data_IF_198554668004
#
_entry.id   IF_198554668004
#
_cell.length_a   1.000
_cell.length_b   1.000
_cell.length_c   1.000
_cell.angle_alpha   90.00
_cell.angle_beta   90.00
_cell.angle_gamma   90.00
#
_symmetry.space_group_name_H-M   'P 1'
#
loop_
_entity.id
_entity.type
_entity.pdbx_description
1 polymer ?
#
# COMPACT_ATOMS: atom_id res chain seq x y z
N UNK A 1 60.85 -4.91 -15.86
CA UNK A 1 60.73 -3.96 -15.89
C UNK A 1 59.21 -4.37 -15.79
N UNK A 2 58.78 -3.66 -14.97
CA UNK A 2 56.73 -4.34 -14.53
C UNK A 2 56.15 -3.45 -15.03
N UNK A 3 54.85 -3.99 -16.04
CA UNK A 3 54.04 -3.79 -16.71
C UNK A 3 53.17 -3.09 -15.17
N UNK A 4 52.44 -2.01 -15.02
CA UNK A 4 51.67 -1.63 -13.93
C UNK A 4 50.18 -2.13 -14.80
N UNK A 5 49.79 -3.05 -14.27
CA UNK A 5 47.95 -3.50 -14.79
C UNK A 5 47.47 -2.57 -14.05
N UNK A 6 46.47 -1.22 -14.80
CA UNK A 6 45.53 -0.73 -14.80
C UNK A 6 44.34 -1.34 -14.04
N UNK A 7 44.26 -0.88 -13.11
CA UNK A 7 43.23 -1.24 -11.77
C UNK A 7 41.56 -0.78 -12.59
N UNK A 8 40.92 -0.27 -13.79
CA UNK A 8 40.17 -0.17 -14.17
C UNK A 8 38.77 -1.10 -15.14
N UNK A 9 39.39 -1.94 -15.41
CA UNK A 9 38.38 -2.97 -15.88
C UNK A 9 37.79 -4.21 -15.11
N UNK A 10 37.30 -3.77 -14.30
CA UNK A 10 36.26 -4.92 -13.24
C UNK A 10 35.01 -4.85 -13.76
N UNK A 11 34.55 -5.69 -14.76
CA UNK A 11 33.40 -5.60 -14.95
C UNK A 11 32.33 -5.97 -14.25
N UNK A 12 31.43 -4.56 -14.37
CA UNK A 12 30.55 -4.05 -13.42
C UNK A 12 29.20 -5.31 -13.24
N UNK A 13 29.27 -6.74 -12.58
CA UNK A 13 28.26 -6.73 -12.78
C UNK A 13 27.13 -6.50 -11.52
N UNK A 14 25.93 -6.86 -11.83
CA UNK A 14 24.75 -6.33 -11.13
C UNK A 14 24.95 -6.36 -9.66
N UNK A 15 25.59 -7.42 -9.55
CA UNK A 15 25.78 -7.86 -8.16
C UNK A 15 26.90 -7.78 -7.42
N UNK A 16 28.26 -7.27 -8.14
CA UNK A 16 29.13 -5.81 -7.49
C UNK A 16 28.51 -4.63 -7.00
N UNK A 17 27.73 -4.50 -8.15
CA UNK A 17 27.10 -2.64 -7.48
C UNK A 17 26.27 -2.85 -6.31
N UNK A 18 25.50 -3.80 -5.63
CA UNK A 18 24.56 -4.44 -5.20
C UNK A 18 25.40 -4.50 -3.60
N UNK A 19 26.94 -4.77 -3.66
CA UNK A 19 27.54 -5.07 -2.58
C UNK A 19 28.34 -3.90 -2.27
N UNK A 20 28.71 -2.36 -3.42
CA UNK A 20 29.45 -1.80 -3.17
C UNK A 20 28.12 -0.74 -2.60
N UNK A 21 26.98 -0.46 -3.36
CA UNK A 21 26.08 0.21 -2.25
C UNK A 21 25.92 -0.10 -0.81
N UNK A 22 25.74 -1.38 -0.60
CA UNK A 22 25.23 -2.10 0.75
C UNK A 22 26.54 -1.32 1.60
N UNK A 23 28.31 -1.73 0.99
CA UNK A 23 29.27 -1.28 1.61
C UNK A 23 29.23 0.28 2.38
N UNK A 24 28.48 1.32 1.27
CA UNK A 24 28.41 2.37 1.32
C UNK A 24 27.50 2.85 2.34
N UNK A 25 26.06 1.64 2.41
CA UNK A 25 24.85 2.55 3.29
C UNK A 25 25.58 1.80 4.66
N UNK A 26 26.39 0.97 4.92
CA UNK A 26 26.43 0.59 6.17
C UNK A 26 27.63 1.59 6.65
N UNK A 27 28.61 2.19 5.90
CA UNK A 27 28.80 3.51 6.45
C UNK A 27 27.99 4.98 6.69
N UNK A 28 27.15 5.14 6.57
CA UNK A 28 26.74 6.24 6.37
C UNK A 28 25.44 5.71 8.03
N UNK A 29 25.62 6.47 9.06
CA UNK A 29 25.19 6.38 10.40
C UNK A 29 23.42 6.27 9.91
N UNK A 30 23.10 5.41 11.13
CA UNK A 30 21.39 5.08 10.66
C UNK A 30 20.93 6.39 10.61
N UNK A 31 20.34 6.89 10.16
CA UNK A 31 19.54 8.60 10.58
C UNK A 31 18.17 7.53 10.78
N UNK A 32 17.52 7.72 12.24
CA UNK A 32 15.74 7.36 12.66
C UNK A 32 15.09 7.78 11.89
N UNK A 33 14.91 8.66 11.03
CA UNK A 33 14.06 9.97 10.73
C UNK A 33 14.01 9.47 8.95
N UNK A 34 15.15 8.79 8.62
CA UNK A 34 15.71 8.58 7.23
C UNK A 34 16.30 7.44 7.09
N UNK A 35 15.56 6.08 7.28
CA UNK A 35 16.31 4.63 7.61
C UNK A 35 16.45 4.40 6.46
N UNK A 36 18.03 4.05 5.74
CA UNK A 36 17.91 3.34 4.43
C UNK A 36 18.33 1.73 4.22
N UNK A 37 17.24 1.46 3.98
CA UNK A 37 17.50 0.16 3.85
C UNK A 37 18.35 -0.10 2.59
N UNK A 38 18.93 -1.46 3.10
CA UNK A 38 19.28 -2.57 1.94
C UNK A 38 18.45 -3.38 1.01
N UNK A 39 18.77 -3.24 -0.29
CA UNK A 39 18.00 -3.99 -1.32
C UNK A 39 16.97 -5.18 -0.27
N UNK A 40 17.64 -6.29 0.25
CA UNK A 40 17.26 -7.35 0.77
C UNK A 40 16.26 -7.12 2.03
N UNK A 41 16.59 -6.17 2.87
CA UNK A 41 15.49 -5.63 3.73
C UNK A 41 14.58 -4.97 3.63
N UNK A 42 14.69 -4.31 2.32
CA UNK A 42 13.43 -3.85 1.76
C UNK A 42 12.73 -4.41 0.95
N UNK A 43 12.92 -5.49 0.31
CA UNK A 43 12.23 -6.92 -0.34
C UNK A 43 11.77 -7.64 0.63
N UNK A 44 12.02 -7.96 2.22
CA UNK A 44 11.29 -8.89 3.21
C UNK A 44 10.44 -7.81 3.39
N UNK A 45 10.52 -6.57 3.55
CA UNK A 45 9.57 -5.48 4.06
C UNK A 45 8.69 -5.34 3.00
N UNK A 46 8.80 -5.19 1.92
CA UNK A 46 8.13 -5.15 0.97
C UNK A 46 7.07 -6.68 0.68
N UNK A 47 7.53 -7.92 0.99
CA UNK A 47 7.27 -9.29 1.00
C UNK A 47 6.47 -9.22 2.19
N UNK A 48 6.76 -8.98 3.44
CA UNK A 48 5.70 -8.48 4.41
C UNK A 48 4.71 -7.65 4.71
N UNK A 49 4.56 -6.59 3.84
CA UNK A 49 3.76 -6.02 3.61
C UNK A 49 2.70 -6.71 2.67
N UNK A 50 3.09 -7.83 1.62
CA UNK A 50 1.95 -8.30 0.42
C UNK A 50 1.63 -8.58 1.54
N UNK A 51 1.93 -9.78 2.12
CA UNK A 51 1.70 -10.71 3.03
C UNK A 51 0.51 -10.06 4.30
N UNK A 52 0.21 -8.98 4.48
CA UNK A 52 -0.51 -8.14 5.10
C UNK A 52 -1.40 -7.71 4.49
N UNK A 53 -1.29 -7.68 3.68
CA UNK A 53 -2.22 -6.73 2.67
C UNK A 53 -3.40 -7.38 2.24
N UNK A 54 -3.68 -9.29 2.19
CA UNK A 54 -4.55 -10.03 1.80
C UNK A 54 -5.76 -9.40 3.02
N UNK A 55 -5.51 -8.68 4.04
CA UNK A 55 -6.75 -8.56 5.22
C UNK A 55 -7.37 -7.16 4.54
N UNK A 56 -7.09 -6.66 3.58
CA UNK A 56 -7.33 -5.25 2.70
C UNK A 56 -7.74 -5.57 1.05
N UNK A 57 -8.25 -6.74 0.88
CA UNK A 57 -8.27 -6.73 -0.32
C UNK A 57 -9.41 -6.49 -0.99
N UNK A 58 -10.15 -5.93 0.06
CA UNK A 58 -11.56 -5.00 -0.50
C UNK A 58 -11.31 -3.82 -0.66
N UNK A 59 -10.35 -3.07 -0.93
CA UNK A 59 -9.79 -1.65 -1.43
C UNK A 59 -8.79 -1.71 -2.44
N UNK A 60 -7.89 -2.17 -2.32
CA UNK A 60 -6.87 -2.43 -3.70
C UNK A 60 -7.19 -2.71 -5.17
N UNK A 61 -8.74 -3.16 -5.33
CA UNK A 61 -9.13 -3.12 -6.81
C UNK A 61 -10.13 -2.21 -7.94
N UNK A 62 -10.40 -1.14 -6.94
CA UNK A 62 -11.13 -0.32 -7.27
C UNK A 62 -10.30 0.77 -8.34
N UNK A 63 -10.10 0.33 -9.95
CA UNK A 63 -9.46 1.13 -10.50
C UNK A 63 -9.85 2.98 -10.34
N UNK A 64 -9.11 3.62 -10.13
CA UNK A 64 -10.12 4.85 -9.11
C UNK A 64 -10.12 6.17 -9.89
N UNK A 65 -10.03 5.50 -11.63
CA UNK A 65 -10.23 6.60 -12.77
C UNK A 65 -11.94 6.27 -13.28
N UNK A 66 -12.62 5.62 -12.46
CA UNK A 66 -13.45 5.60 -12.70
C UNK A 66 -14.83 6.32 -11.72
N UNK A 67 -15.47 7.55 -12.38
CA UNK A 67 -16.28 8.36 -11.14
C UNK A 67 -17.64 7.37 -10.76
N UNK A 68 -18.14 6.09 -11.33
CA UNK A 68 -18.81 5.02 -10.61
C UNK A 68 -18.31 4.33 -9.83
N UNK A 69 -16.84 3.99 -9.38
CA UNK A 69 -16.07 3.22 -8.73
C UNK A 69 -15.62 3.89 -7.62
N UNK A 70 -15.58 5.20 -7.23
CA UNK A 70 -16.08 6.36 -6.22
C UNK A 70 -17.35 6.07 -6.10
N UNK A 71 -18.23 6.54 -6.52
CA UNK A 71 -20.14 6.43 -6.30
C UNK A 71 -20.29 5.26 -5.57
N UNK A 72 -20.21 3.89 -6.17
CA UNK A 72 -20.17 3.13 -5.49
C UNK A 72 -19.29 2.55 -4.46
N UNK A 73 -18.16 3.10 -3.97
CA UNK A 73 -17.30 3.06 -2.62
C UNK A 73 -18.03 3.85 -1.39
N UNK A 74 -18.82 4.85 -2.08
CA UNK A 74 -19.32 5.96 -0.85
C UNK A 74 -20.58 5.53 -0.58
N UNK A 75 -21.21 4.37 -1.87
CA UNK A 75 -22.55 4.30 -1.40
C UNK A 75 -22.38 2.76 -0.84
N UNK A 76 -21.16 2.21 -0.34
CA UNK A 76 -20.72 1.17 0.43
C UNK A 76 -20.39 1.31 1.74
N UNK A 77 -19.69 2.62 2.00
CA UNK A 77 -19.53 3.19 2.86
C UNK A 77 -20.49 3.79 4.51
N UNK A 78 -21.64 4.26 3.34
CA UNK A 78 -22.83 5.08 3.63
C UNK A 78 -23.54 3.74 4.29
N UNK A 79 -23.87 2.86 3.42
CA UNK A 79 -24.32 1.22 3.74
C UNK A 79 -24.12 0.75 5.00
N UNK A 80 -22.44 0.61 4.90
CA UNK A 80 -21.87 -0.20 6.15
C UNK A 80 -22.23 0.40 7.91
N UNK A 81 -22.48 1.95 7.52
CA UNK A 81 -22.83 2.32 9.13
C UNK A 81 -21.92 2.35 9.62
N UNK A 82 -20.84 2.97 9.27
CA UNK A 82 -19.23 2.73 9.87
C UNK A 82 -19.53 4.13 11.01
N UNK A 83 -18.68 3.91 12.32
CA UNK A 83 -18.44 5.08 12.94
C UNK A 83 -17.60 6.51 12.25
N UNK A 84 -17.78 7.43 12.35
CA UNK A 84 -17.29 8.31 11.87
C UNK A 84 -15.86 8.41 12.12
N UNK A 85 -15.17 8.01 13.31
CA UNK A 85 -13.41 7.45 13.99
C UNK A 85 -13.37 6.29 12.48
N UNK A 86 -14.40 4.95 12.41
CA UNK A 86 -14.15 3.92 11.41
C UNK A 86 -14.13 4.76 9.95
N UNK A 87 -15.09 5.16 9.82
CA UNK A 87 -15.01 5.80 8.16
C UNK A 87 -13.70 6.37 7.88
N UNK A 88 -13.12 7.97 8.37
CA UNK A 88 -12.01 8.16 8.75
C UNK A 88 -10.52 7.46 8.28
N UNK A 89 -10.79 6.73 9.58
CA UNK A 89 -9.28 5.34 9.09
C UNK A 89 -9.71 4.85 7.77
N UNK A 90 -10.75 4.18 7.18
CA UNK A 90 -10.61 3.92 6.50
C UNK A 90 -10.29 4.32 5.23
N UNK A 91 -10.47 5.97 5.12
CA UNK A 91 -10.29 6.71 3.85
C UNK A 91 -9.18 7.11 4.00
N UNK A 92 -8.04 6.95 4.98
CA UNK A 92 -6.92 7.50 5.08
C UNK A 92 -5.99 6.72 4.19
N UNK A 93 -6.51 5.16 4.85
CA UNK A 93 -6.09 4.23 4.31
C UNK A 93 -6.52 3.82 2.77
N UNK A 94 -7.45 4.60 2.36
CA UNK A 94 -7.54 4.37 0.76
C UNK A 94 -6.68 5.12 0.21
N UNK A 95 -6.58 6.50 0.66
CA UNK A 95 -5.64 7.40 -0.10
C UNK A 95 -4.10 7.55 0.18
N UNK A 96 -3.96 6.52 0.84
CA UNK A 96 -2.72 5.48 0.78
C UNK A 96 -1.84 5.88 2.43
N UNK A 97 -2.20 6.39 3.20
CA UNK A 97 -1.29 6.80 4.35
C UNK A 97 -0.87 5.34 5.85
N UNK A 98 -0.13 5.38 6.43
CA UNK A 98 0.11 4.14 7.12
C UNK A 98 -0.70 4.21 8.48
N UNK A 99 -0.76 3.14 8.98
CA UNK A 99 -1.21 3.21 10.28
C UNK A 99 -0.16 3.71 11.22
N UNK A 100 0.93 3.64 10.82
CA UNK A 100 1.90 4.84 12.40
C UNK A 100 1.14 6.48 11.53
N UNK A 101 1.59 6.82 10.52
CA UNK A 101 1.36 8.18 10.40
C UNK A 101 -0.19 8.27 10.40
N UNK A 102 -1.63 7.80 10.28
CA UNK A 102 -3.05 8.13 10.83
C UNK A 102 -2.61 8.01 12.58
N UNK A 103 -1.91 7.06 12.79
CA UNK A 103 -1.58 7.30 14.86
C UNK A 103 -1.25 8.16 15.60
N UNK A 104 -0.32 9.10 14.63
CA UNK A 104 0.38 10.66 14.53
C UNK A 104 -0.41 11.40 14.59
N UNK A 105 -1.39 11.69 13.65
CA UNK A 105 -2.29 12.33 13.05
C UNK A 105 -3.35 12.73 14.62
N UNK A 106 -3.81 11.28 14.92
CA UNK A 106 -4.85 10.94 15.63
C UNK A 106 -4.18 11.02 17.10
N UNK A 107 -3.66 11.44 17.52
CA UNK A 107 -2.84 11.22 18.94
C UNK A 107 -3.06 9.98 19.65
N UNK A 108 -2.82 9.00 18.71
CA UNK A 108 -3.08 7.31 19.33
C UNK A 108 -1.81 6.45 18.75
N UNK A 109 -1.99 5.29 19.46
CA UNK A 109 -0.84 4.36 18.97
C UNK A 109 -1.24 3.22 17.37
N UNK A 110 -0.49 2.56 16.88
CA UNK A 110 -0.58 2.02 15.75
C UNK A 110 -1.33 1.05 15.74
N UNK A 111 -1.39 0.43 17.03
CA UNK A 111 -2.25 -0.49 17.51
C UNK A 111 -3.61 0.06 17.94
N UNK A 112 -3.76 1.13 18.29
CA UNK A 112 -5.67 1.11 18.08
C UNK A 112 -5.81 1.71 16.80
N UNK A 113 -5.44 2.21 16.15
CA UNK A 113 -5.33 2.28 14.29
C UNK A 113 -5.61 1.28 13.89
N UNK A 114 -4.96 0.10 14.00
CA UNK A 114 -5.02 -1.14 13.87
C UNK A 114 -6.64 -1.66 14.27
N UNK A 115 -6.93 -1.66 15.46
CA UNK A 115 -8.48 -2.13 16.24
C UNK A 115 -9.42 -1.47 15.99
N UNK A 116 -9.55 -0.03 15.55
CA UNK A 116 -10.58 0.55 14.72
C UNK A 116 -10.96 0.14 13.16
N UNK A 117 -9.75 -0.18 12.52
CA UNK A 117 -9.84 -0.56 11.11
C UNK A 117 -10.30 -1.64 10.88
N UNK A 118 -9.95 -3.04 11.98
CA UNK A 118 -10.46 -4.84 12.10
C UNK A 118 -11.55 -4.64 12.28
N UNK A 119 -12.53 -3.67 12.91
CA UNK A 119 -13.67 -3.35 13.57
C UNK A 119 -14.32 -2.91 12.07
N UNK A 120 -13.73 -2.12 11.52
CA UNK A 120 -14.93 -1.40 10.31
C UNK A 120 -14.14 -2.36 8.99
N UNK A 121 -13.38 -2.81 8.92
CA UNK A 121 -13.58 -4.11 8.05
C UNK A 121 -14.16 -5.02 7.98
N UNK A 122 -14.88 -5.81 9.43
CA UNK A 122 -15.80 -6.54 9.64
C UNK A 122 -17.05 -6.00 9.08
N UNK A 123 -17.46 -4.77 9.28
CA UNK A 123 -18.52 -4.21 9.10
C UNK A 123 -18.78 -4.10 7.12
N UNK A 124 -17.44 -3.89 6.36
CA UNK A 124 -17.84 -3.80 5.35
C UNK A 124 -18.06 -5.04 4.57
N UNK A 125 -17.26 -5.81 5.02
CA UNK A 125 -17.37 -7.43 4.55
C UNK A 125 -19.09 -7.54 4.69
N UNK A 126 -19.84 -7.06 5.76
CA UNK A 126 -20.97 -7.48 5.35
C UNK A 126 -22.08 -6.98 5.03
N UNK A 127 -21.14 -5.27 5.10
CA UNK A 127 -22.17 -4.42 3.77
C UNK A 127 -22.16 -5.24 2.67
N UNK A 128 -20.98 -5.76 2.55
CA UNK A 128 -20.91 -6.38 0.38
C UNK A 128 -21.35 -7.18 0.74
N UNK A 129 -21.89 -8.23 1.47
CA UNK A 129 -23.08 -9.21 1.36
C UNK A 129 -24.30 -8.95 1.21
N UNK A 130 -24.59 -7.78 1.13
CA UNK A 130 -26.02 -7.56 1.32
C UNK A 130 -26.37 -5.50 0.67
N UNK A 131 -25.18 -5.13 -0.10
CA UNK A 131 -25.21 -4.50 -0.85
C UNK A 131 -25.40 -4.48 -2.65
N UNK A 132 -26.72 -3.68 -2.50
CA UNK A 132 -27.65 -3.95 -4.02
C UNK A 132 -26.60 -3.39 -5.04
N UNK A 133 -25.48 -2.15 -4.65
CA UNK A 133 -25.31 -1.83 -6.22
C UNK A 133 -23.48 -2.38 -6.12
N UNK A 134 -23.02 -3.47 -5.65
CA UNK A 134 -22.31 -3.99 -6.00
C UNK A 134 -22.07 -4.29 -7.22
N UNK A 135 -20.91 -3.90 -7.82
CA UNK A 135 -20.06 -4.22 -8.97
C UNK A 135 -20.73 -3.74 -10.52
N UNK A 136 -21.73 -2.26 -9.64
CA UNK A 136 -22.55 -1.45 -10.87
C UNK A 136 -21.02 -0.66 -11.66
N UNK A 137 -20.44 -0.51 -10.88
CA UNK A 137 -19.15 0.18 -11.89
C UNK A 137 -18.73 -0.82 -12.98
N UNK A 138 -18.43 -2.08 -12.57
CA UNK A 138 -18.15 -3.03 -13.64
C UNK A 138 -18.92 -3.24 -14.81
N UNK A 139 -20.23 -3.54 -14.06
CA UNK A 139 -21.58 -3.74 -15.49
C UNK A 139 -21.69 -2.35 -16.50
N UNK A 140 -21.33 -1.20 -15.67
CA UNK A 140 -21.09 -0.19 -16.94
C UNK A 140 -20.64 -0.36 -17.72
N UNK A 141 -18.84 -0.08 -17.05
CA UNK A 141 -17.91 -0.71 -17.91
C UNK A 141 -17.79 -1.59 -19.10
N UNK A 142 -18.40 -2.93 -18.61
CA UNK A 142 -18.74 -3.78 -19.77
C UNK A 142 -19.68 -3.64 -20.58
N UNK A 143 -20.72 -2.57 -20.44
CA UNK A 143 -21.52 -2.26 -21.52
C UNK A 143 -21.15 -1.47 -22.27
N UNK A 144 -20.41 -0.07 -21.76
CA UNK A 144 -19.89 1.01 -22.65
C UNK A 144 -18.47 0.47 -23.53
N UNK A 145 -18.02 -0.52 -23.27
CA UNK A 145 -16.74 -1.71 -24.19
C UNK A 145 -17.61 -2.03 -24.64
N UNK A 146 -18.57 -2.65 -24.79
CA UNK A 146 -19.33 -3.09 -25.81
C UNK A 146 -19.75 -2.67 -26.96
N UNK A 147 -20.17 -1.81 -26.28
CA UNK A 147 -20.61 -0.51 -27.35
C UNK A 147 -19.70 0.00 -28.69
N UNK A 148 -18.99 0.66 -28.03
CA UNK A 148 -17.35 1.25 -28.52
C UNK A 148 -17.53 2.55 -28.25
N UNK A 149 -16.75 3.46 -27.98
CA UNK A 149 -16.38 4.74 -27.86
C UNK A 149 -17.11 5.81 -28.82
#
# INVERSE_FOLDING_TARGET
>A
MSEREDPSSVACTPASLSQRADALLARCGQDRERPFYRDDTFRSKERASRIREPRFGLCAQARPESPLAELEFEGLLAWARLTETQEQVVRLRVAGWTLGEIGELRGCSKQAVQNVLDKAAARLKRALQTYPYLGLADAYLAEVSRRGP
#
